data_IF_321681685133
#
_entry.id   IF_321681685133
#
_cell.length_a   1.000
_cell.length_b   1.000
_cell.length_c   1.000
_cell.angle_alpha   90.00
_cell.angle_beta   90.00
_cell.angle_gamma   90.00
#
_symmetry.space_group_name_H-M   'P 1'
#
loop_
_entity.id
_entity.type
_entity.pdbx_description
1 polymer ?
#
# COMPACT_ATOMS: atom_id res chain seq x y z
N UNK A 1 -76.88 16.20 52.14
CA UNK A 1 -77.01 16.25 53.84
C UNK A 1 -76.53 14.94 53.98
N UNK A 2 -75.55 13.92 55.14
CA UNK A 2 -75.19 13.07 55.17
C UNK A 2 -73.97 12.70 54.09
N UNK A 3 -72.41 12.84 55.40
CA UNK A 3 -71.82 12.05 56.54
C UNK A 3 -71.11 10.78 55.65
N UNK A 4 -69.85 10.93 55.44
CA UNK A 4 -68.74 10.62 56.68
C UNK A 4 -68.70 9.39 56.85
N UNK A 5 -67.62 8.41 56.63
CA UNK A 5 -66.65 7.74 56.98
C UNK A 5 -66.15 6.60 56.03
N UNK A 6 -64.78 6.56 55.85
CA UNK A 6 -63.42 6.81 57.18
C UNK A 6 -62.91 5.35 57.11
N UNK A 7 -62.02 4.82 56.55
CA UNK A 7 -60.93 3.84 57.23
C UNK A 7 -59.79 4.42 56.35
N UNK A 8 -58.56 4.53 57.12
CA UNK A 8 -57.06 4.50 57.21
C UNK A 8 -56.39 3.08 57.11
N UNK A 9 -56.13 2.43 56.30
CA UNK A 9 -54.77 1.60 55.68
C UNK A 9 -53.31 2.11 55.78
N UNK A 10 -53.19 1.97 57.06
CA UNK A 10 -51.72 2.18 56.72
C UNK A 10 -50.77 1.11 56.89
N UNK A 11 -50.38 0.61 55.58
CA UNK A 11 -49.50 -0.66 55.48
C UNK A 11 -47.91 -0.39 55.34
N UNK A 12 -47.62 -1.51 56.48
CA UNK A 12 -46.03 -0.95 56.59
C UNK A 12 -45.25 -1.95 55.73
N UNK A 13 -44.61 -1.63 54.81
CA UNK A 13 -43.89 -2.38 54.04
C UNK A 13 -42.52 -2.59 55.08
N UNK A 14 -41.89 -3.85 55.18
CA UNK A 14 -41.20 -4.57 55.42
C UNK A 14 -39.85 -3.95 54.36
N UNK A 15 -38.89 -3.22 54.47
CA UNK A 15 -37.44 -2.88 53.91
C UNK A 15 -36.61 -4.56 54.33
N UNK A 16 -36.56 -5.12 53.30
CA UNK A 16 -35.85 -6.36 53.60
C UNK A 16 -34.21 -6.20 52.95
N UNK A 17 -33.46 -5.96 53.63
CA UNK A 17 -32.17 -5.95 53.01
C UNK A 17 -31.93 -7.15 52.21
N UNK A 18 -31.94 -7.55 51.06
CA UNK A 18 -31.28 -8.47 50.34
C UNK A 18 -29.48 -7.92 50.06
N UNK A 19 -28.59 -8.55 51.07
CA UNK A 19 -27.06 -8.74 50.46
C UNK A 19 -27.30 -9.19 49.70
N UNK A 20 -26.66 -8.62 48.40
CA UNK A 20 -25.94 -9.22 47.29
C UNK A 20 -24.92 -9.15 47.66
N UNK A 21 -24.40 -10.10 48.17
CA UNK A 21 -22.63 -10.61 48.08
C UNK A 21 -22.85 -11.00 46.64
N UNK A 22 -22.55 -10.82 45.71
CA UNK A 22 -21.93 -11.73 44.03
C UNK A 22 -20.76 -10.77 43.61
N UNK A 23 -20.25 -11.64 42.99
CA UNK A 23 -19.06 -10.95 42.09
C UNK A 23 -18.03 -10.03 42.25
N UNK A 24 -17.14 -10.05 42.60
CA UNK A 24 -16.08 -9.01 42.22
C UNK A 24 -15.80 -9.14 40.79
N UNK A 25 -16.60 -8.80 40.07
CA UNK A 25 -16.21 -8.80 38.70
C UNK A 25 -14.75 -7.81 38.25
N UNK A 26 -14.01 -8.00 38.58
CA UNK A 26 -12.95 -7.58 38.06
C UNK A 26 -12.62 -7.02 36.98
N UNK A 27 -13.71 -5.86 36.82
CA UNK A 27 -13.89 -5.28 35.35
C UNK A 27 -12.52 -4.60 35.76
N UNK A 28 -10.92 -5.12 34.98
CA UNK A 28 -9.63 -3.74 34.58
C UNK A 28 -10.61 -3.01 34.11
N UNK A 29 -11.07 -1.96 34.65
CA UNK A 29 -11.32 -0.17 33.99
C UNK A 29 -9.54 0.39 33.83
N UNK A 30 -9.26 -0.30 32.25
CA UNK A 30 -7.85 0.79 32.26
C UNK A 30 -8.03 2.04 32.17
N UNK A 31 -7.62 2.72 32.85
CA UNK A 31 -7.60 4.13 32.94
C UNK A 31 -6.66 4.43 32.27
N UNK A 32 -6.45 4.85 31.43
CA UNK A 32 -5.47 5.92 30.71
C UNK A 32 -4.89 6.58 31.47
N UNK A 33 -4.68 6.99 32.84
CA UNK A 33 -4.44 7.52 33.75
C UNK A 33 -3.42 7.48 34.09
N UNK A 34 -1.87 6.78 33.97
CA UNK A 34 -0.90 6.90 34.62
C UNK A 34 0.00 7.37 33.13
N UNK A 35 0.01 7.00 31.72
CA UNK A 35 1.19 7.32 31.01
C UNK A 35 1.54 8.89 31.44
N UNK A 36 2.43 9.14 31.02
CA UNK A 36 2.95 10.42 31.04
C UNK A 36 2.96 11.07 29.36
N UNK A 37 1.80 10.28 28.77
CA UNK A 37 2.18 10.56 27.20
C UNK A 37 0.63 9.92 26.61
N UNK A 38 0.12 10.80 25.93
CA UNK A 38 -0.81 9.93 24.84
C UNK A 38 -0.66 10.16 23.04
N UNK A 39 -0.59 8.61 22.94
CA UNK A 39 -0.08 8.31 21.66
C UNK A 39 -1.48 8.69 20.64
N UNK A 40 -0.82 9.68 19.37
CA UNK A 40 -2.10 10.41 18.52
C UNK A 40 -1.10 9.65 17.12
N UNK A 41 -2.34 9.16 16.35
CA UNK A 41 -2.12 8.18 15.10
C UNK A 41 -1.82 9.04 14.26
N UNK A 42 -0.83 9.62 13.50
CA UNK A 42 -0.54 9.97 12.39
C UNK A 42 -0.75 10.11 10.88
N UNK A 43 -1.04 8.94 10.61
CA UNK A 43 -1.26 7.51 9.66
C UNK A 43 -3.11 8.26 9.50
N UNK A 44 -3.41 8.54 8.36
CA UNK A 44 -4.81 8.70 8.14
C UNK A 44 -5.29 7.42 7.07
N UNK A 45 -4.44 6.69 5.74
CA UNK A 45 -4.76 5.79 5.50
C UNK A 45 -5.02 4.52 6.11
N UNK A 46 -5.62 4.02 7.16
CA UNK A 46 -5.39 3.13 7.89
C UNK A 46 -6.80 1.96 7.20
N UNK A 47 -6.17 0.77 6.27
CA UNK A 47 -6.98 0.48 6.06
C UNK A 47 -6.55 -1.38 5.99
N UNK A 48 -7.58 -2.61 5.59
CA UNK A 48 -6.99 -3.68 5.16
C UNK A 48 -5.78 -4.08 4.28
N UNK A 49 -4.77 -4.19 4.77
CA UNK A 49 -3.68 -4.89 3.70
C UNK A 49 -2.83 -3.54 3.52
N UNK A 50 -2.81 -2.06 4.92
CA UNK A 50 -2.12 -1.01 4.82
C UNK A 50 -0.94 -1.52 5.87
N UNK A 51 0.43 -1.51 6.07
CA UNK A 51 1.33 -2.69 6.90
C UNK A 51 2.15 -1.51 7.63
N UNK A 52 1.76 -0.79 7.75
CA UNK A 52 2.29 0.46 8.03
C UNK A 52 1.32 1.59 9.25
N UNK A 53 1.89 1.99 10.64
CA UNK A 53 1.40 2.93 11.23
C UNK A 53 2.18 4.23 11.72
N UNK A 54 1.86 5.37 11.60
CA UNK A 54 2.89 6.69 11.87
C UNK A 54 2.55 7.54 13.29
N UNK A 55 2.64 7.41 14.74
CA UNK A 55 2.32 7.89 15.39
C UNK A 55 3.06 9.01 16.57
N UNK A 56 2.60 9.69 16.74
CA UNK A 56 3.77 10.54 17.77
C UNK A 56 3.09 10.52 18.77
N UNK A 57 3.69 10.68 19.88
CA UNK A 57 3.49 11.04 21.65
C UNK A 57 3.27 12.05 22.07
N UNK A 58 2.20 12.31 22.51
CA UNK A 58 2.36 13.72 23.12
C UNK A 58 2.36 13.80 24.67
N UNK A 59 3.37 14.56 25.82
CA UNK A 59 2.37 14.66 26.83
C UNK A 59 1.47 16.13 26.83
N UNK A 60 0.45 16.00 28.31
CA UNK A 60 -0.88 17.07 27.81
C UNK A 60 -0.25 18.54 27.42
N UNK A 61 0.89 18.88 27.61
CA UNK A 61 1.72 19.81 27.47
C UNK A 61 2.58 20.17 26.29
N UNK A 62 3.06 19.27 26.52
CA UNK A 62 4.52 19.14 25.79
C UNK A 62 4.76 17.65 24.77
N UNK A 63 6.16 17.76 23.95
CA UNK A 63 6.48 15.93 23.88
C UNK A 63 6.70 15.79 25.19
N UNK A 64 6.65 14.15 25.69
CA UNK A 64 6.52 13.41 26.97
C UNK A 64 8.31 14.10 27.19
N UNK A 65 8.83 14.09 28.53
CA UNK A 65 10.17 13.65 28.86
C UNK A 65 10.12 12.40 29.03
N UNK A 66 10.62 11.78 28.76
CA UNK A 66 10.73 10.57 28.53
C UNK A 66 12.45 10.12 28.81
N UNK A 67 12.56 9.47 29.88
CA UNK A 67 14.49 8.78 30.13
C UNK A 67 15.01 8.48 28.75
N UNK A 68 16.32 9.27 28.53
CA UNK A 68 17.68 8.73 27.01
C UNK A 68 17.75 7.20 27.14
N UNK A 69 17.28 6.51 26.22
CA UNK A 69 17.09 5.06 26.19
C UNK A 69 15.77 4.36 26.12
N UNK A 70 14.75 5.18 26.78
CA UNK A 70 13.29 4.43 26.90
C UNK A 70 13.56 3.97 25.29
N UNK A 71 12.76 2.80 25.40
CA UNK A 71 12.26 2.08 23.91
C UNK A 71 10.86 1.62 23.67
N UNK A 72 10.52 1.80 22.49
CA UNK A 72 8.79 1.86 22.67
C UNK A 72 8.39 0.41 21.48
N UNK A 73 7.58 -0.41 22.08
CA UNK A 73 6.60 -1.15 21.73
C UNK A 73 5.11 -0.86 21.64
N UNK A 74 4.66 -1.30 20.48
CA UNK A 74 3.29 -1.21 20.40
C UNK A 74 2.45 -2.93 20.53
N UNK A 75 1.52 -2.91 21.01
CA UNK A 75 0.90 -4.05 21.09
C UNK A 75 -0.79 -3.86 20.06
N UNK A 76 -0.67 -4.35 19.20
CA UNK A 76 -2.17 -4.45 18.32
C UNK A 76 -3.04 -5.01 19.01
N UNK A 77 -4.22 -5.11 18.84
CA UNK A 77 -5.44 -5.57 19.32
C UNK A 77 -6.77 -5.44 18.25
N UNK A 78 -6.74 -7.28 17.59
CA UNK A 78 -7.53 -6.99 16.48
C UNK A 78 -9.89 -6.93 17.35
N UNK A 79 -10.02 -6.38 16.01
CA UNK A 79 -12.11 -6.29 16.31
C UNK A 79 -12.24 -8.08 16.27
N UNK A 80 -12.82 -8.42 17.12
CA UNK A 80 -13.45 -9.14 17.06
C UNK A 80 -15.26 -8.93 18.11
N UNK A 81 -15.49 -10.19 18.13
CA UNK A 81 -17.72 -9.56 18.35
C UNK A 81 -17.50 -9.36 19.79
N UNK A 82 -18.05 -8.11 20.42
CA UNK A 82 -17.69 -7.95 21.24
C UNK A 82 -17.01 -7.10 22.19
N UNK A 83 -16.03 -7.36 21.26
CA UNK A 83 -14.18 -6.35 22.17
C UNK A 83 -12.87 -6.69 20.84
N UNK A 84 -11.87 -6.37 21.44
CA UNK A 84 -10.74 -6.73 21.01
C UNK A 84 -10.12 -8.09 21.53
N UNK A 85 -9.28 -8.51 20.66
CA UNK A 85 -8.18 -9.34 20.83
C UNK A 85 -6.94 -9.22 20.91
N UNK A 86 -5.90 -9.77 21.25
CA UNK A 86 -4.33 -9.37 21.22
C UNK A 86 -4.05 -10.02 19.60
N UNK A 87 -3.56 -9.43 18.85
CA UNK A 87 -2.81 -9.55 17.18
C UNK A 87 -1.35 -9.96 17.19
N UNK A 88 -1.04 -9.03 17.56
CA UNK A 88 0.55 -9.04 17.73
C UNK A 88 1.68 -8.06 18.57
N UNK A 89 2.45 -8.21 18.60
CA UNK A 89 3.52 -6.83 19.13
C UNK A 89 4.38 -6.88 18.05
N UNK A 90 4.63 -5.04 17.94
CA UNK A 90 5.56 -4.92 16.99
C UNK A 90 6.67 -3.62 17.48
N UNK A 91 7.92 -3.24 17.25
CA UNK A 91 8.98 -2.40 17.54
C UNK A 91 8.50 -1.26 16.68
N UNK A 92 8.42 -0.07 17.27
CA UNK A 92 8.50 1.83 16.50
C UNK A 92 9.77 1.48 16.53
N UNK A 93 10.69 2.51 15.53
CA UNK A 93 11.63 3.23 15.15
C UNK A 93 11.35 4.73 15.10
N UNK A 94 12.16 5.13 15.98
CA UNK A 94 12.06 6.74 16.25
C UNK A 94 12.48 7.69 14.86
N UNK A 95 11.79 8.61 15.06
CA UNK A 95 12.13 9.20 13.80
C UNK A 95 11.99 10.76 13.64
N UNK A 96 12.83 11.23 14.06
CA UNK A 96 13.09 12.76 14.60
C UNK A 96 13.11 13.94 12.77
N UNK A 97 12.33 14.76 13.01
CA UNK A 97 12.11 15.75 12.19
C UNK A 97 12.11 17.29 12.97
N UNK A 98 13.01 18.16 12.58
CA UNK A 98 13.22 19.10 13.24
C UNK A 98 13.22 19.06 14.64
N UNK A 99 11.95 19.86 15.73
CA UNK A 99 11.87 19.04 16.89
C UNK A 99 10.93 18.42 17.17
N UNK A 100 10.36 17.54 16.00
CA UNK A 100 9.07 16.68 16.60
C UNK A 100 9.90 15.50 16.22
N UNK A 101 9.19 14.65 16.91
CA UNK A 101 9.62 13.11 17.23
C UNK A 101 8.06 12.05 16.60
N UNK A 102 8.12 11.11 15.66
CA UNK A 102 7.53 10.21 14.94
C UNK A 102 8.03 8.71 15.77
N UNK A 103 6.73 8.52 15.70
CA UNK A 103 6.94 7.06 15.48
C UNK A 103 6.54 5.86 14.45
N UNK A 104 7.00 5.00 14.17
CA UNK A 104 6.63 4.63 12.94
C UNK A 104 6.98 2.56 13.08
N UNK A 105 6.40 2.34 12.37
CA UNK A 105 6.63 0.67 12.29
C UNK A 105 5.25 -0.20 11.70
N UNK A 106 5.94 -1.72 11.60
CA UNK A 106 4.87 -2.38 10.78
C UNK A 106 3.24 -2.69 11.64
N UNK A 107 2.38 -2.70 11.34
CA UNK A 107 0.95 -3.23 11.54
C UNK A 107 0.46 -3.85 10.89
N UNK A 108 -0.46 -4.89 11.92
CA UNK A 108 -0.79 -6.13 10.93
C UNK A 108 -2.37 -6.17 10.69
N UNK A 109 -2.49 -5.12 9.83
CA UNK A 109 -3.73 -4.70 9.45
C UNK A 109 -4.74 -5.46 8.41
N UNK A 110 -5.04 -6.75 8.76
CA UNK A 110 -5.98 -7.62 8.29
C UNK A 110 -7.46 -7.53 7.76
N UNK A 111 -7.72 -6.78 8.80
CA UNK A 111 -9.48 -7.01 9.44
C UNK A 111 -10.06 -5.42 9.48
N UNK A 112 -11.02 -5.36 8.77
CA UNK A 112 -11.53 -3.75 9.14
C UNK A 112 -12.31 -3.36 10.38
N UNK A 113 -12.43 -2.54 11.02
CA UNK A 113 -13.22 -2.43 12.06
C UNK A 113 -12.21 -1.71 13.14
N UNK A 114 -12.91 -1.29 14.53
CA UNK A 114 -12.21 -1.16 15.50
C UNK A 114 -11.74 -1.28 16.04
N UNK A 115 -9.73 -1.34 16.10
CA UNK A 115 -9.09 -1.64 16.63
C UNK A 115 -8.96 -1.29 18.16
N UNK A 116 -7.45 -1.17 18.63
CA UNK A 116 -6.89 -0.74 19.49
C UNK A 116 -5.40 -1.26 19.74
N UNK A 117 -4.99 0.10 19.53
CA UNK A 117 -3.26 -0.31 19.92
C UNK A 117 -2.83 0.16 21.65
N UNK A 118 -1.58 -0.42 22.14
CA UNK A 118 -1.38 -0.21 23.23
C UNK A 118 0.00 -0.06 23.10
N UNK A 119 0.82 1.06 23.55
CA UNK A 119 1.65 1.89 23.47
C UNK A 119 2.73 1.77 24.63
N UNK A 120 3.64 1.19 24.90
CA UNK A 120 4.58 0.23 26.31
C UNK A 120 5.75 1.54 25.97
N UNK A 121 5.80 2.04 26.89
CA UNK A 121 7.17 3.05 27.11
C UNK A 121 8.39 1.96 27.92
N UNK A 122 9.23 1.16 27.47
CA UNK A 122 10.11 0.67 28.23
C UNK A 122 11.78 1.34 28.89
N UNK A 123 11.91 1.38 29.99
CA UNK A 123 13.09 1.97 30.55
C UNK A 123 14.40 1.37 30.07
N UNK A 124 15.34 1.77 30.25
CA UNK A 124 16.56 1.58 29.71
C UNK A 124 17.01 0.22 30.15
N UNK A 125 17.22 -1.06 29.82
CA UNK A 125 17.51 -2.13 30.27
C UNK A 125 16.34 -2.63 30.92
N UNK A 126 15.16 -2.23 30.39
CA UNK A 126 14.15 -3.52 31.45
C UNK A 126 13.91 -4.75 31.10
N UNK A 127 14.05 -6.18 31.70
CA UNK A 127 13.70 -7.01 31.33
C UNK A 127 12.34 -6.91 30.41
N UNK A 128 11.95 -8.02 29.88
CA UNK A 128 10.95 -8.43 29.54
C UNK A 128 9.67 -8.75 30.27
N UNK A 129 8.13 -7.97 30.41
CA UNK A 129 7.65 -8.13 31.06
C UNK A 129 7.69 -7.31 32.84
N UNK A 130 8.63 -6.36 32.55
CA UNK A 130 8.87 -5.03 33.79
C UNK A 130 7.76 -4.45 33.79
N UNK A 131 7.57 -3.24 34.55
CA UNK A 131 6.15 -2.43 34.15
C UNK A 131 6.36 -1.66 33.41
N UNK A 132 6.08 -1.24 32.22
CA UNK A 132 6.07 -0.47 31.42
C UNK A 132 4.99 0.31 31.25
N UNK A 133 4.67 1.63 31.41
CA UNK A 133 4.00 2.35 31.07
C UNK A 133 3.51 2.34 30.07
N UNK A 134 2.03 2.52 29.92
CA UNK A 134 1.56 1.63 28.71
C UNK A 134 -0.29 2.77 28.42
N UNK A 135 -0.48 3.67 27.29
CA UNK A 135 -1.51 3.94 27.02
C UNK A 135 -1.90 3.05 25.35
N UNK A 136 -3.02 3.25 25.88
CA UNK A 136 -4.51 2.93 24.93
C UNK A 136 -4.98 3.30 23.87
N UNK A 137 -5.42 3.24 23.06
CA UNK A 137 -5.80 4.12 21.81
C UNK A 137 -6.35 3.61 21.36
N UNK A 138 -7.90 3.17 21.07
CA UNK A 138 -9.39 2.49 20.06
C UNK A 138 -8.91 3.20 18.60
N UNK A 139 -8.81 2.90 17.21
CA UNK A 139 -8.98 3.76 15.91
C UNK A 139 -9.43 2.55 15.38
N UNK A 140 -10.11 3.41 14.02
CA UNK A 140 -10.57 2.49 12.78
C UNK A 140 -9.48 2.16 11.98
N UNK A 141 -9.98 0.87 11.78
CA UNK A 141 -8.94 0.32 10.10
C UNK A 141 -10.61 0.30 9.34
N UNK A 142 -10.30 0.37 7.87
CA UNK A 142 -11.59 0.27 6.98
C UNK A 142 -10.99 -0.63 6.19
N UNK A 143 -12.17 -0.90 5.24
CA UNK A 143 -12.05 -2.28 4.23
C UNK A 143 -11.16 -1.92 2.87
N UNK A 144 -10.87 -0.97 2.90
CA UNK A 144 -10.14 -0.57 1.36
C UNK A 144 -9.59 0.83 1.89
N UNK A 145 -8.14 0.93 1.70
CA UNK A 145 -7.51 2.08 1.29
C UNK A 145 -7.90 3.23 0.66
N UNK A 146 -8.11 4.37 1.08
CA UNK A 146 -8.21 5.26 0.56
C UNK A 146 -7.16 6.16 -1.06
N UNK A 147 -5.69 5.62 -0.51
CA UNK A 147 -4.58 5.81 -1.35
C UNK A 147 -4.50 4.87 -2.17
N UNK A 148 -3.62 5.13 -2.97
CA UNK A 148 -2.97 3.92 -3.99
C UNK A 148 -2.20 2.50 -3.47
N UNK A 149 -3.13 1.70 -3.28
CA UNK A 149 -2.55 0.19 -2.62
C UNK A 149 -1.33 -0.02 -3.61
N UNK A 150 -0.60 -1.20 -3.08
CA UNK A 150 0.98 -1.79 -3.24
C UNK A 150 0.26 -2.78 -3.84
N UNK A 151 0.35 -3.02 -5.63
CA UNK A 151 0.49 -3.98 -6.59
C UNK A 151 -0.54 -3.12 -7.42
N UNK A 152 -1.14 -2.29 -7.15
CA UNK A 152 -2.05 -1.20 -8.25
C UNK A 152 -1.19 -0.51 -9.29
N UNK A 153 -1.44 -0.27 -10.72
CA UNK A 153 -0.85 0.14 -11.47
C UNK A 153 -0.96 1.90 -11.31
N UNK A 154 0.33 2.58 -11.11
CA UNK A 154 0.33 3.48 -10.62
C UNK A 154 0.00 4.82 -11.94
N UNK A 155 -0.73 5.92 -11.76
CA UNK A 155 -1.37 6.38 -12.42
C UNK A 155 -0.86 7.11 -13.42
N UNK A 156 -0.63 7.10 -15.17
CA UNK A 156 -0.08 6.84 -16.15
C UNK A 156 0.13 8.99 -16.10
N UNK A 157 1.67 9.35 -15.71
CA UNK A 157 1.52 10.45 -16.47
C UNK A 157 2.65 10.33 -17.79
N UNK A 158 3.22 11.41 -18.29
CA UNK A 158 4.24 11.41 -19.29
C UNK A 158 5.38 11.24 -18.62
N UNK A 159 5.49 11.75 -17.45
CA UNK A 159 6.69 11.58 -16.82
C UNK A 159 6.98 10.13 -16.16
N UNK A 160 6.05 9.84 -15.31
CA UNK A 160 5.89 8.12 -15.21
C UNK A 160 6.61 7.53 -16.22
N UNK A 161 5.41 7.09 -17.70
CA UNK A 161 5.72 6.76 -18.95
C UNK A 161 7.22 6.61 -18.92
N UNK A 162 7.89 7.95 -19.29
CA UNK A 162 9.15 8.00 -19.55
C UNK A 162 10.25 7.91 -18.63
N UNK A 163 9.97 7.74 -17.25
CA UNK A 163 10.54 6.83 -16.41
C UNK A 163 10.92 5.70 -16.82
N UNK A 164 9.78 4.81 -16.51
CA UNK A 164 9.65 3.47 -16.89
C UNK A 164 9.97 3.21 -18.41
N UNK A 165 9.91 3.51 -19.07
CA UNK A 165 10.49 3.64 -20.64
C UNK A 165 12.26 3.70 -20.50
N UNK A 166 12.51 4.07 -20.09
CA UNK A 166 14.13 3.85 -19.28
C UNK A 166 14.26 2.68 -18.61
N UNK A 167 13.43 1.54 -18.44
CA UNK A 167 13.64 0.68 -18.16
C UNK A 167 13.77 0.79 -15.93
N UNK A 168 13.87 2.35 -15.87
CA UNK A 168 14.34 2.45 -14.49
C UNK A 168 12.98 2.74 -13.37
N UNK A 169 13.78 2.14 -12.10
CA UNK A 169 12.12 2.04 -11.11
C UNK A 169 12.14 4.18 -10.90
N UNK A 170 11.12 4.03 -9.92
CA UNK A 170 10.66 5.50 -10.03
C UNK A 170 10.42 5.44 -8.39
N UNK A 171 11.35 6.26 -8.03
CA UNK A 171 10.70 6.64 -6.50
C UNK A 171 9.63 8.22 -6.58
N UNK A 172 8.16 8.33 -6.28
CA UNK A 172 7.81 9.23 -6.59
C UNK A 172 7.11 9.83 -5.16
N UNK A 173 7.60 11.43 -5.32
CA UNK A 173 7.28 12.38 -3.67
C UNK A 173 6.41 13.20 -4.07
N UNK A 174 5.07 13.25 -3.07
CA UNK A 174 4.16 14.18 -3.44
C UNK A 174 3.92 15.08 -2.17
N UNK A 175 3.88 16.07 -2.27
CA UNK A 175 3.70 17.07 -1.71
C UNK A 175 2.47 17.89 -1.95
N UNK A 176 1.76 17.76 -1.05
CA UNK A 176 0.58 19.36 -2.25
C UNK A 176 1.02 20.29 -1.32
N UNK A 177 1.62 20.66 0.29
CA UNK A 177 1.92 21.73 0.66
C UNK A 177 3.45 22.23 0.31
N UNK A 178 4.01 23.12 0.03
CA UNK A 178 5.21 23.56 0.18
C UNK A 178 6.11 23.07 1.35
N UNK A 179 5.89 23.34 2.51
CA UNK A 179 6.40 22.91 4.10
C UNK A 179 6.08 21.62 4.62
N UNK A 180 4.71 20.82 4.22
CA UNK A 180 3.55 20.35 4.73
C UNK A 180 3.71 20.85 6.23
N UNK A 181 3.37 22.03 6.32
CA UNK A 181 2.38 23.19 7.31
C UNK A 181 3.96 23.51 8.51
N UNK A 182 4.97 23.89 8.02
CA UNK A 182 5.87 24.15 8.59
C UNK A 182 6.49 22.71 9.34
N UNK A 183 6.21 21.39 9.52
CA UNK A 183 6.88 20.47 10.47
C UNK A 183 8.29 20.18 9.52
N UNK A 184 8.95 20.37 8.27
CA UNK A 184 9.99 20.26 7.37
C UNK A 184 9.78 18.38 7.26
N UNK A 185 8.78 18.05 7.00
CA UNK A 185 8.39 16.44 6.78
C UNK A 185 8.55 16.40 5.15
N UNK A 186 7.89 17.46 4.25
CA UNK A 186 7.82 17.54 2.80
C UNK A 186 9.51 17.78 2.53
N UNK A 187 10.43 18.36 3.15
CA UNK A 187 11.83 18.98 2.48
C UNK A 187 12.40 17.56 3.03
N UNK A 188 12.51 16.35 4.65
CA UNK A 188 13.13 15.65 4.62
C UNK A 188 12.45 14.38 3.51
N UNK A 189 11.37 13.95 3.37
CA UNK A 189 10.85 13.14 2.53
C UNK A 189 11.63 13.81 1.20
N UNK A 190 11.36 14.78 0.80
CA UNK A 190 12.66 14.73 -0.77
C UNK A 190 13.64 14.48 -0.63
N UNK A 191 14.50 15.44 0.74
CA UNK A 191 16.13 15.12 0.38
C UNK A 191 16.65 13.61 0.59
N UNK A 192 15.59 12.99 1.14
CA UNK A 192 15.84 11.13 1.38
C UNK A 192 15.58 10.68 0.17
N UNK A 193 14.35 11.26 -0.54
CA UNK A 193 14.52 10.75 -2.23
C UNK A 193 15.55 10.90 -2.64
N UNK A 194 15.84 12.22 -2.92
CA UNK A 194 17.28 12.60 -3.91
C UNK A 194 18.91 11.94 -3.67
N UNK A 195 18.50 11.87 -2.22
CA UNK A 195 19.57 10.53 -1.68
C UNK A 195 19.64 9.47 -2.72
N UNK A 196 18.35 8.86 -2.25
CA UNK A 196 18.42 7.37 -2.35
C UNK A 196 18.33 7.06 -3.99
N UNK A 197 17.77 8.02 -4.62
CA UNK A 197 17.59 7.79 -5.94
C UNK A 197 18.99 8.22 -6.84
N UNK A 198 19.78 9.28 -6.00
CA UNK A 198 21.31 9.33 -6.73
C UNK A 198 21.93 7.89 -6.20
N UNK A 199 21.83 7.37 -4.97
CA UNK A 199 22.76 6.19 -5.00
C UNK A 199 22.40 4.84 -5.28
N UNK A 200 20.74 4.88 -5.81
CA UNK A 200 20.15 3.27 -6.38
C UNK A 200 20.37 3.40 -7.96
N UNK A 201 20.78 4.51 -8.50
CA UNK A 201 20.22 5.20 -9.85
C UNK A 201 18.69 5.28 -10.39
N UNK A 202 18.04 5.62 -9.59
CA UNK A 202 16.37 5.66 -9.86
C UNK A 202 15.84 7.10 -10.07
N UNK A 203 14.87 6.76 -11.03
CA UNK A 203 14.73 8.27 -11.15
C UNK A 203 13.44 8.68 -10.21
N UNK A 204 13.92 9.95 -10.05
CA UNK A 204 12.86 10.79 -8.76
C UNK A 204 12.01 11.54 -9.60
N UNK A 205 10.39 11.76 -9.14
CA UNK A 205 9.64 12.19 -9.76
C UNK A 205 8.57 12.92 -8.51
N UNK A 206 8.63 14.62 -8.40
CA UNK A 206 8.21 15.18 -7.32
C UNK A 206 6.82 15.60 -7.79
N UNK A 207 6.04 16.31 -7.21
CA UNK A 207 4.56 16.98 -7.75
C UNK A 207 4.66 17.83 -8.70
N UNK A 208 5.80 18.34 -8.90
CA UNK A 208 5.74 19.74 -9.97
C UNK A 208 5.85 18.69 -11.09
N UNK A 209 6.68 17.83 -11.62
CA UNK A 209 7.06 16.65 -12.35
C UNK A 209 5.74 15.84 -13.25
N UNK A 210 5.29 15.68 -12.51
CA UNK A 210 4.08 14.65 -12.37
C UNK A 210 2.84 15.92 -12.95
N UNK A 211 2.59 16.97 -12.49
CA UNK A 211 1.20 17.86 -12.58
C UNK A 211 1.31 18.25 -14.35
N UNK A 212 2.72 18.38 -15.42
CA UNK A 212 2.39 18.69 -16.25
C UNK A 212 1.73 18.72 -17.54
N UNK A 213 0.35 18.17 -17.10
CA UNK A 213 -0.27 17.95 -18.40
C UNK A 213 -2.01 17.96 -18.11
N UNK A 214 -2.56 17.53 -16.67
CA UNK A 214 -3.74 17.10 -16.82
C UNK A 214 -4.62 18.04 -15.79
N UNK A 215 -3.55 18.98 -15.13
CA UNK A 215 -4.26 19.27 -14.23
C UNK A 215 -4.66 19.32 -12.82
N UNK A 216 -3.80 20.32 -11.81
CA UNK A 216 -3.74 19.51 -10.55
C UNK A 216 -4.65 18.49 -10.08
N UNK A 217 -6.11 18.84 -10.38
CA UNK A 217 -7.02 17.95 -8.90
C UNK A 217 -7.36 16.59 -9.89
N UNK A 218 -7.04 16.33 -11.16
CA UNK A 218 -7.09 14.96 -11.55
C UNK A 218 -5.96 14.50 -11.65
N UNK A 219 -4.53 15.34 -11.11
CA UNK A 219 -3.40 14.31 -10.26
C UNK A 219 -3.84 14.17 -8.99
N UNK A 220 -4.40 15.11 -8.50
CA UNK A 220 -4.22 14.61 -6.89
C UNK A 220 -5.56 13.36 -6.62
N UNK A 221 -6.66 13.43 -7.36
CA UNK A 221 -7.79 12.51 -7.43
C UNK A 221 -7.06 11.04 -7.70
N UNK A 222 -6.19 10.99 -9.06
CA UNK A 222 -5.38 9.67 -9.37
C UNK A 222 -4.91 9.13 -8.94
N UNK A 223 -3.64 9.90 -7.78
CA UNK A 223 -3.04 9.58 -7.07
C UNK A 223 -3.46 9.51 -5.54
N UNK A 224 -4.55 9.57 -5.53
CA UNK A 224 -5.33 9.55 -4.14
C UNK A 224 -4.99 10.26 -2.69
N UNK A 225 -4.90 11.44 -3.17
CA UNK A 225 -3.91 12.49 -1.92
C UNK A 225 -4.68 13.04 -1.27
N UNK A 226 -4.82 12.41 0.17
CA UNK A 226 -5.53 13.27 1.31
C UNK A 226 -4.52 13.96 1.81
N UNK A 227 -3.26 13.19 2.48
CA UNK A 227 -2.26 14.09 3.43
C UNK A 227 -1.04 14.52 2.75
N UNK A 228 -0.09 14.66 3.31
CA UNK A 228 0.95 14.75 2.69
C UNK A 228 2.78 14.63 4.11
N UNK A 229 3.96 14.12 3.79
CA UNK A 229 4.04 14.20 2.13
C UNK A 229 3.71 12.42 1.88
N UNK A 230 3.59 11.75 0.98
CA UNK A 230 3.26 10.73 0.60
C UNK A 230 5.23 10.17 -0.41
N UNK A 231 5.44 8.91 -0.33
CA UNK A 231 6.35 8.61 -0.99
C UNK A 231 5.69 6.90 -1.43
N UNK A 232 5.90 6.85 -2.67
CA UNK A 232 5.48 5.56 -4.22
C UNK A 232 6.70 5.09 -4.13
N UNK A 233 7.35 3.81 -4.16
CA UNK A 233 8.08 3.04 -5.05
C UNK A 233 7.79 2.41 -6.26
N UNK A 234 7.71 2.87 -7.22
CA UNK A 234 6.91 2.46 -8.18
C UNK A 234 7.93 1.35 -9.57
N UNK A 235 7.39 0.05 -9.63
CA UNK A 235 8.23 -0.78 -10.51
C UNK A 235 7.74 -0.39 -12.50
N UNK A 236 9.32 -0.91 -12.39
CA UNK A 236 9.42 -0.65 -14.48
C UNK A 236 8.37 -1.36 -14.60
N UNK A 237 6.89 -1.88 -14.33
CA UNK A 237 5.71 -2.54 -14.64
C UNK A 237 4.91 -2.04 -14.43
N UNK A 238 4.79 -0.79 -14.01
CA UNK A 238 3.84 0.56 -13.38
C UNK A 238 3.45 0.23 -12.26
N UNK A 239 3.52 -0.62 -11.43
CA UNK A 239 3.04 -1.33 -10.41
C UNK A 239 3.91 -0.54 -9.24
N UNK A 240 3.02 -0.28 -7.97
CA UNK A 240 3.33 0.21 -6.99
C UNK A 240 3.92 -1.07 -5.88
N UNK A 241 5.27 -0.78 -5.67
CA UNK A 241 5.95 -1.76 -4.86
C UNK A 241 5.54 -1.75 -3.54
N UNK A 242 5.76 -0.37 -3.14
CA UNK A 242 5.93 0.21 -1.65
C UNK A 242 5.35 1.35 -1.72
N UNK A 243 4.89 1.97 -0.60
CA UNK A 243 3.77 3.40 -0.04
C UNK A 243 4.26 3.98 1.03
N UNK A 244 4.43 4.91 1.20
CA UNK A 244 4.49 5.36 2.49
C UNK A 244 4.32 6.54 3.36
N UNK A 245 3.08 6.71 3.65
CA UNK A 245 2.10 8.28 4.22
C UNK A 245 3.16 8.76 5.23
N UNK A 246 3.54 10.35 5.76
CA UNK A 246 4.21 11.35 5.94
C UNK A 246 5.43 11.52 6.41
N UNK A 247 6.12 10.24 6.35
CA UNK A 247 7.83 9.39 6.51
C UNK A 247 7.82 7.96 6.18
N UNK A 248 8.98 7.71 6.28
CA UNK A 248 9.37 6.69 5.42
C UNK A 248 11.44 6.57 6.50
N UNK A 249 10.94 5.64 7.03
CA UNK A 249 12.44 5.56 7.69
C UNK A 249 13.12 5.24 6.73
N UNK A 250 15.04 5.34 6.79
CA UNK A 250 15.80 5.06 5.90
C UNK A 250 16.33 3.74 5.43
N UNK A 251 15.55 2.63 6.21
CA UNK A 251 15.73 1.68 6.70
C UNK A 251 14.60 0.93 5.81
N UNK A 252 13.67 1.08 5.94
CA UNK A 252 12.23 1.34 4.95
C UNK A 252 12.17 1.41 3.53
N UNK A 253 12.88 2.17 3.73
CA UNK A 253 13.22 2.66 1.80
C UNK A 253 14.19 1.89 1.39
N UNK A 254 14.99 1.76 1.99
CA UNK A 254 16.37 1.10 1.26
C UNK A 254 15.85 -0.51 1.31
N UNK A 255 14.99 -0.86 1.91
CA UNK A 255 14.14 -2.59 2.44
C UNK A 255 13.77 -2.67 0.66
N UNK A 256 12.46 -1.57 0.35
CA UNK A 256 11.63 -1.48 -0.65
C UNK A 256 12.19 -1.31 -1.71
N UNK A 257 13.34 -0.47 -1.73
CA UNK A 257 14.53 -0.38 -3.07
C UNK A 257 14.90 -1.76 -3.33
N UNK A 258 15.98 -2.40 -2.18
CA UNK A 258 16.33 -3.63 -2.54
C UNK A 258 15.07 -4.51 -2.97
N UNK A 259 13.85 -4.67 -2.26
CA UNK A 259 13.06 -5.45 -2.95
C UNK A 259 13.32 -5.47 -4.46
N UNK A 260 12.84 -4.24 -4.95
CA UNK A 260 12.61 -3.97 -6.20
C UNK A 260 13.91 -4.50 -6.96
N UNK A 261 14.86 -3.87 -6.87
CA UNK A 261 16.32 -4.73 -7.64
C UNK A 261 16.39 -5.77 -7.41
N UNK A 262 15.66 -6.67 -6.35
CA UNK A 262 16.29 -8.45 -6.52
C UNK A 262 14.61 -8.80 -7.64
N UNK A 263 13.68 -7.89 -7.83
CA UNK A 263 12.59 -8.35 -8.54
C UNK A 263 13.43 -7.94 -10.56
N UNK A 264 14.07 -6.80 -10.36
CA UNK A 264 14.16 -6.54 -11.56
C UNK A 264 15.61 -7.54 -11.97
N UNK A 265 16.68 -7.77 -11.58
CA UNK A 265 17.90 -8.24 -11.26
C UNK A 265 16.99 -10.12 -11.90
N UNK A 266 16.53 -10.37 -11.62
CA UNK A 266 15.43 -11.74 -11.60
C UNK A 266 15.63 -12.16 -12.76
N UNK A 267 15.56 -11.12 -13.97
CA UNK A 267 16.24 -11.89 -15.57
C UNK A 267 15.10 -12.59 -15.84
N UNK A 268 13.72 -11.31 -15.99
CA UNK A 268 13.27 -11.98 -16.94
C UNK A 268 13.13 -10.97 -18.42
N UNK A 269 14.21 -10.87 -19.27
CA UNK A 269 14.77 -10.23 -20.39
C UNK A 269 13.27 -9.64 -20.99
N UNK A 270 13.06 -8.35 -20.86
CA UNK A 270 11.70 -7.99 -21.72
C UNK A 270 12.51 -7.22 -22.79
N UNK A 271 12.63 -9.35 -23.97
CA UNK A 271 13.22 -8.74 -25.59
C UNK A 271 11.85 -8.21 -26.18
N UNK A 272 11.89 -7.07 -26.17
CA UNK A 272 10.95 -6.01 -27.10
C UNK A 272 12.20 -6.49 -28.62
N UNK A 273 11.52 -8.05 -29.51
CA UNK A 273 12.11 -8.41 -30.60
C UNK A 273 10.88 -7.29 -31.52
N UNK A 274 11.88 -5.94 -32.11
CA UNK A 274 11.34 -5.05 -32.66
C UNK A 274 11.84 -5.76 -34.32
N UNK A 275 10.84 -6.85 -34.73
CA UNK A 275 10.95 -7.81 -36.16
C UNK A 275 10.84 -7.05 -36.89
N UNK A 276 11.37 -7.35 -37.97
CA UNK A 276 11.13 -6.52 -39.37
C UNK A 276 10.27 -5.97 -40.20
N UNK A 277 10.31 -5.15 -40.97
CA UNK A 277 8.76 -5.28 -41.82
C UNK A 277 8.58 -6.10 -42.62
N UNK A 278 7.44 -6.55 -42.86
CA UNK A 278 6.83 -7.36 -43.51
C UNK A 278 6.22 -6.99 -44.41
N UNK A 279 5.99 -7.04 -46.06
CA UNK A 279 5.38 -6.52 -46.96
C UNK A 279 4.03 -7.24 -47.62
N UNK A 280 2.97 -6.80 -47.42
CA UNK A 280 1.48 -7.11 -47.82
C UNK A 280 1.04 -8.15 -48.51
N UNK A 281 -0.21 -8.26 -48.07
CA UNK A 281 -1.20 -9.56 -48.56
C UNK A 281 -2.12 -10.28 -48.34
N UNK A 282 -2.63 -9.63 -46.50
CA UNK A 282 -2.95 -11.13 -45.76
C UNK A 282 -4.00 -10.50 -45.46
N UNK A 283 -5.53 -10.86 -45.35
CA UNK A 283 -6.87 -10.46 -45.38
C UNK A 283 -7.51 -11.95 -44.18
N UNK A 284 -8.26 -11.31 -43.97
CA UNK A 284 -9.06 -11.97 -42.74
C UNK A 284 -9.30 -13.78 -43.17
N UNK A 285 -8.61 -14.89 -42.69
CA UNK A 285 -8.78 -16.24 -43.27
C UNK A 285 -7.58 -16.64 -43.83
N UNK A 286 -6.93 -16.00 -44.10
CA UNK A 286 -5.62 -16.16 -45.07
C UNK A 286 -4.59 -17.13 -43.62
N UNK A 287 -3.63 -17.71 -44.43
CA UNK A 287 -2.80 -18.80 -43.55
C UNK A 287 -1.92 -17.79 -43.45
N UNK A 288 -1.39 -18.05 -41.97
CA UNK A 288 -0.65 -17.02 -41.01
C UNK A 288 0.74 -17.49 -42.03
N UNK A 289 1.40 -15.70 -42.15
CA UNK A 289 2.62 -16.17 -43.56
C UNK A 289 3.88 -16.90 -42.80
N UNK A 290 4.48 -17.64 -43.85
CA UNK A 290 5.62 -18.85 -43.32
C UNK A 290 6.50 -18.00 -43.06
N UNK A 291 7.30 -17.22 -43.20
CA UNK A 291 7.81 -16.35 -42.02
C UNK A 291 7.41 -16.15 -40.25
N UNK A 292 6.08 -15.92 -39.99
CA UNK A 292 5.63 -16.01 -38.49
C UNK A 292 5.29 -17.52 -38.14
N UNK A 293 5.21 -18.26 -39.04
CA UNK A 293 4.96 -20.00 -38.26
C UNK A 293 6.41 -20.02 -38.58
N UNK A 294 7.56 -19.86 -39.20
CA UNK A 294 9.22 -20.03 -38.88
C UNK A 294 9.31 -19.95 -37.45
N UNK A 295 9.25 -18.35 -37.62
CA UNK A 295 9.36 -17.68 -36.17
C UNK A 295 8.73 -18.05 -34.74
N UNK A 296 7.85 -18.94 -35.12
CA UNK A 296 6.96 -19.35 -34.16
C UNK A 296 7.93 -20.73 -33.56
N UNK A 297 8.25 -21.55 -34.71
CA UNK A 297 8.38 -22.93 -34.72
C UNK A 297 10.17 -22.98 -34.44
N UNK A 298 10.69 -21.56 -34.41
CA UNK A 298 11.85 -21.45 -34.05
C UNK A 298 12.24 -21.48 -32.47
N UNK A 299 11.25 -20.93 -32.24
CA UNK A 299 10.81 -20.73 -30.33
C UNK A 299 9.94 -21.90 -29.93
N UNK A 300 10.13 -23.14 -30.44
CA UNK A 300 9.49 -24.11 -29.96
C UNK A 300 7.82 -23.67 -29.68
N UNK A 301 7.44 -22.81 -30.05
CA UNK A 301 5.73 -22.50 -30.00
C UNK A 301 5.07 -23.03 -31.28
N UNK A 302 3.86 -23.95 -31.22
CA UNK A 302 2.95 -24.49 -32.13
C UNK A 302 1.85 -23.28 -32.35
N UNK A 303 2.03 -23.09 -33.73
CA UNK A 303 1.31 -22.12 -34.28
C UNK A 303 -0.84 -22.47 -34.05
N UNK A 304 -0.82 -23.68 -33.85
CA UNK A 304 -2.03 -23.86 -33.55
C UNK A 304 -2.52 -24.04 -32.33
N UNK A 305 -2.02 -23.71 -31.21
CA UNK A 305 -2.19 -23.30 -29.89
C UNK A 305 -2.89 -22.32 -29.77
N UNK A 306 -3.00 -21.36 -31.09
CA UNK A 306 -3.27 -19.99 -30.75
C UNK A 306 -4.69 -20.08 -31.25
N UNK A 307 -5.78 -19.35 -29.98
CA UNK A 307 -7.17 -19.14 -30.94
C UNK A 307 -7.34 -17.99 -31.30
N UNK A 308 -8.52 -18.29 -32.96
CA UNK A 308 -8.55 -17.04 -33.54
C UNK A 308 -9.87 -16.49 -32.76
N UNK A 309 -9.92 -15.36 -31.85
CA UNK A 309 -11.54 -15.12 -31.73
C UNK A 309 -11.67 -13.79 -33.30
N UNK A 310 -12.35 -14.08 -34.05
CA UNK A 310 -12.90 -12.85 -34.99
C UNK A 310 -13.43 -11.30 -34.64
N UNK A 311 -12.69 -10.23 -34.80
CA UNK A 311 -13.20 -9.23 -34.16
C UNK A 311 -13.63 -8.30 -35.26
N UNK A 312 -14.11 -7.26 -35.64
CA UNK A 312 -14.90 -6.46 -36.73
C UNK A 312 -13.27 -5.57 -36.60
N UNK A 313 -13.57 -4.75 -37.97
CA UNK A 313 -12.19 -4.28 -38.70
C UNK A 313 -12.05 -2.94 -38.24
N UNK A 314 -12.12 -2.50 -36.83
CA UNK A 314 -11.91 -1.17 -36.38
C UNK A 314 -11.22 -1.46 -34.38
N UNK A 315 -11.29 -2.43 -34.32
CA UNK A 315 -10.73 -3.11 -32.93
C UNK A 315 -9.11 -3.61 -32.74
N UNK A 316 -8.27 -3.62 -32.37
CA UNK A 316 -7.06 -4.16 -32.09
C UNK A 316 -7.89 -5.56 -31.30
N UNK A 317 -7.18 -6.90 -32.17
CA UNK A 317 -6.75 -8.14 -31.94
C UNK A 317 -5.78 -8.29 -30.62
N UNK A 318 -6.22 -8.68 -29.67
CA UNK A 318 -5.49 -9.26 -28.78
C UNK A 318 -5.38 -10.86 -28.52
N UNK A 319 -4.47 -11.65 -28.74
CA UNK A 319 -3.74 -12.69 -28.89
C UNK A 319 -3.19 -13.76 -27.57
N UNK A 320 -4.18 -14.33 -26.89
CA UNK A 320 -3.28 -15.29 -25.77
C UNK A 320 -3.12 -16.81 -26.25
N UNK A 321 -2.05 -16.60 -26.09
CA UNK A 321 -1.73 -18.44 -25.99
C UNK A 321 -1.83 -18.95 -24.65
N UNK A 322 -2.89 -20.69 -24.88
CA UNK A 322 -3.39 -21.11 -23.08
C UNK A 322 -1.53 -21.64 -23.11
N UNK A 323 -1.43 -21.80 -21.77
CA UNK A 323 -0.27 -22.75 -21.12
C UNK A 323 0.19 -23.41 -21.82
N UNK A 324 1.51 -23.63 -22.43
CA UNK A 324 2.12 -24.76 -22.88
C UNK A 324 2.20 -25.88 -21.45
N UNK A 325 1.70 -27.16 -22.41
CA UNK A 325 1.69 -28.75 -21.55
C UNK A 325 3.28 -29.05 -21.45
N UNK A 326 4.43 -28.82 -22.18
CA UNK A 326 5.40 -29.05 -22.53
C UNK A 326 7.12 -28.18 -21.46
N UNK A 327 6.41 -27.33 -20.65
CA UNK A 327 7.23 -26.33 -19.91
C UNK A 327 6.55 -26.60 -18.71
N UNK A 328 6.33 -26.88 -17.47
CA UNK A 328 6.26 -26.46 -16.52
C UNK A 328 6.42 -25.44 -15.81
N UNK A 329 6.12 -24.04 -15.58
CA UNK A 329 7.13 -22.91 -14.58
C UNK A 329 6.24 -21.86 -15.52
N UNK A 330 6.16 -21.97 -17.50
CA UNK A 330 5.62 -20.84 -18.04
C UNK A 330 4.26 -20.53 -18.07
N UNK A 331 3.50 -19.63 -17.01
CA UNK A 331 2.01 -19.28 -17.27
C UNK A 331 2.42 -17.76 -18.08
N UNK A 332 0.94 -18.24 -18.88
CA UNK A 332 0.18 -16.69 -19.71
C UNK A 332 1.75 -16.16 -20.61
N UNK A 333 2.01 -16.42 -22.20
CA UNK A 333 2.68 -15.18 -22.43
C UNK A 333 1.06 -14.59 -23.37
N UNK A 334 1.71 -13.49 -23.44
CA UNK A 334 0.21 -12.54 -24.44
C UNK A 334 1.28 -11.71 -25.92
N UNK A 335 0.68 -12.30 -26.48
CA UNK A 335 0.98 -12.15 -28.36
C UNK A 335 -0.11 -10.80 -28.17
N UNK A 336 0.67 -9.57 -28.29
CA UNK A 336 -0.43 -8.79 -28.60
C UNK A 336 -0.23 -8.04 -30.28
N UNK A 337 -0.69 -7.98 -31.00
CA UNK A 337 -0.71 -7.80 -32.55
C UNK A 337 -1.01 -6.57 -32.56
N UNK A 338 -0.54 -5.49 -32.76
CA UNK A 338 -1.20 -3.78 -33.57
C UNK A 338 -1.40 -3.73 -34.73
N UNK A 339 -2.19 -4.03 -35.40
CA UNK A 339 -2.46 -3.21 -36.30
C UNK A 339 -2.45 -2.00 -36.92
N UNK A 340 -1.45 -1.14 -37.43
CA UNK A 340 -1.54 0.21 -37.80
C UNK A 340 -2.23 0.52 -38.83
N UNK A 341 -3.10 1.54 -39.09
CA UNK A 341 -3.40 1.52 -40.75
C UNK A 341 -3.33 2.99 -40.76
N UNK A 342 -2.31 3.48 -41.58
CA UNK A 342 -2.06 4.97 -41.89
C UNK A 342 -3.14 5.69 -43.03
N UNK A 343 -3.67 5.93 -42.72
CA UNK A 343 -5.11 6.91 -43.63
C UNK A 343 -4.91 7.69 -44.95
N UNK A 344 -3.47 7.78 -44.95
CA UNK A 344 -2.75 8.84 -45.61
C UNK A 344 -2.08 7.44 -46.76
N UNK A 345 -1.69 6.15 -46.46
CA UNK A 345 -0.80 5.43 -47.64
C UNK A 345 -1.71 4.01 -47.94
N UNK A 346 -1.64 3.43 -48.78
CA UNK A 346 -2.08 1.87 -48.53
C UNK A 346 -1.45 0.83 -47.90
N UNK A 347 -0.10 1.27 -46.63
CA UNK A 347 0.72 0.43 -45.98
C UNK A 347 -0.41 0.10 -44.89
N UNK A 348 -0.44 -0.74 -44.63
CA UNK A 348 -0.59 -1.96 -43.02
C UNK A 348 0.66 -2.10 -42.94
N UNK A 349 0.59 -1.81 -41.86
CA UNK A 349 1.88 -2.01 -41.02
C UNK A 349 2.10 -3.08 -39.54
N UNK A 350 2.12 -4.29 -39.58
CA UNK A 350 2.08 -5.04 -38.11
C UNK A 350 3.18 -4.54 -37.36
N UNK A 351 2.59 -4.86 -35.79
CA UNK A 351 3.29 -4.29 -34.71
C UNK A 351 3.27 -5.75 -33.81
N UNK A 352 4.23 -6.63 -34.04
CA UNK A 352 4.04 -7.82 -33.26
C UNK A 352 4.86 -7.74 -32.05
N UNK A 353 4.00 -7.61 -30.75
CA UNK A 353 4.63 -7.36 -29.21
C UNK A 353 4.77 -8.85 -28.85
N UNK A 354 5.93 -8.96 -28.35
CA UNK A 354 5.65 -10.19 -27.37
C UNK A 354 5.86 -9.38 -25.61
N UNK A 355 4.35 -9.94 -25.52
CA UNK A 355 4.65 -9.46 -24.02
C UNK A 355 4.70 -10.98 -23.25
N UNK A 356 6.48 -11.23 -22.05
CA UNK A 356 6.60 -12.32 -21.76
C UNK A 356 6.18 -11.70 -20.27
N UNK A 357 5.08 -12.41 -19.12
CA UNK A 357 4.57 -11.66 -17.89
C UNK A 357 5.49 -13.23 -17.43
N UNK A 358 6.47 -13.25 -16.88
CA UNK A 358 6.74 -14.22 -15.44
C UNK A 358 5.89 -13.20 -14.25
N UNK A 359 4.47 -14.17 -14.14
CA UNK A 359 3.87 -13.85 -12.86
C UNK A 359 5.26 -14.27 -11.62
N UNK A 360 5.49 -13.41 -11.29
CA UNK A 360 6.13 -13.51 -9.91
C UNK A 360 5.66 -13.43 -8.96
N UNK A 361 4.75 -14.69 -9.22
CA UNK A 361 4.73 -15.11 -7.29
C UNK A 361 5.58 -15.00 -6.20
N UNK A 362 7.03 -14.61 -6.45
CA UNK A 362 8.31 -14.13 -5.45
C UNK A 362 8.09 -13.20 -5.57
N UNK A 363 7.37 -11.91 -5.64
CA UNK A 363 7.54 -10.54 -5.59
C UNK A 363 6.44 -10.28 -4.89
N UNK A 364 5.53 -11.02 -3.79
CA UNK A 364 4.78 -10.93 -2.52
C UNK A 364 5.46 -10.40 -1.45
N UNK A 365 5.65 -8.80 -1.45
CA UNK A 365 6.22 -8.55 -0.03
C UNK A 365 5.06 -9.26 0.95
N UNK A 366 5.94 -9.84 1.86
CA UNK A 366 5.58 -10.60 3.31
C UNK A 366 6.62 -9.90 4.26
N UNK A 367 6.04 -8.91 4.59
CA UNK A 367 6.85 -8.44 5.61
C UNK A 367 6.58 -9.27 7.11
N UNK A 368 7.87 -9.80 7.39
CA UNK A 368 8.01 -11.05 8.16
C UNK A 368 7.75 -10.28 9.65
#
# INVERSE_FOLDING_TARGET
MRAIVGVLLIGLGTVVATACGGDDDDRFVVTNADAPFVPVIESTDLAVGVDRIVLRLVDRVRAPSLDAGTTFQVRYFEPVEGGVRFRADASLEVVVVGEETFYAGAAPLDAAGTWELEVRALAPGAAEGEAAVSARLPFQVESEPTSLAVGSVAPSSQAVLEAVSKQRPVLVVLTLAEDCFGSGLCDRALAQAEELASEFGLSLLTKTALVDSTGGLAFQEAWSLENDPWIYVVGANLRVLARFERLATDVELRAAIAQLQRCFTGGGELVAVAGEIVPHGVGPGDPIPEAVGSLLQDRGLDASEFERTAFDERELGLFAAGPSRSQPGLHDVALVIVLVEDEDSDLRTWLVLKASWLVESRCRVGVG
#
